data_IF_452296495412
#
_entry.id   IF_452296495412
#
_cell.length_a   1.000
_cell.length_b   1.000
_cell.length_c   1.000
_cell.angle_alpha   90.00
_cell.angle_beta   90.00
_cell.angle_gamma   90.00
#
_symmetry.space_group_name_H-M   'P 1'
#
loop_
_entity.id
_entity.type
_entity.pdbx_description
1 polymer ?
#
# COMPACT_ATOMS: atom_id res chain seq x y z
N UNK A 1 -22.70 3.77 -16.22
CA UNK A 1 -22.18 3.75 -14.68
C UNK A 1 -20.73 3.88 -14.66
N UNK A 2 -20.00 4.50 -14.91
CA UNK A 2 -18.44 4.53 -14.98
C UNK A 2 -17.91 4.46 -13.49
N UNK A 3 -16.74 3.29 -13.80
CA UNK A 3 -16.38 2.49 -12.82
C UNK A 3 -14.99 3.91 -12.68
N UNK A 4 -14.91 4.42 -11.45
CA UNK A 4 -13.97 5.49 -10.65
C UNK A 4 -12.69 4.60 -10.81
N UNK A 5 -11.85 5.76 -10.69
CA UNK A 5 -10.15 5.21 -10.75
C UNK A 5 -9.90 5.26 -9.59
N UNK A 6 -9.02 4.11 -9.39
CA UNK A 6 -8.33 3.95 -8.36
C UNK A 6 -7.64 5.17 -7.56
N UNK A 7 -7.27 4.85 -6.25
CA UNK A 7 -6.27 5.33 -5.88
C UNK A 7 -5.23 4.32 -5.74
N UNK A 8 -3.91 4.90 -6.13
CA UNK A 8 -3.01 3.77 -6.23
C UNK A 8 -1.64 4.65 -4.85
N UNK A 9 -1.21 2.97 -4.28
CA UNK A 9 -0.53 3.46 -2.99
C UNK A 9 0.71 2.41 -3.45
N UNK A 10 1.81 3.34 -3.22
CA UNK A 10 3.13 2.69 -3.77
C UNK A 10 3.67 2.20 -2.24
N UNK A 11 4.23 0.91 -2.48
CA UNK A 11 4.46 0.10 -1.20
C UNK A 11 3.13 -0.57 -0.45
N UNK A 12 3.82 -1.73 -0.32
CA UNK A 12 3.24 -2.34 0.61
C UNK A 12 3.83 -2.72 2.40
N UNK A 13 4.13 -1.95 2.89
CA UNK A 13 4.64 -1.69 4.21
C UNK A 13 3.75 -0.77 4.54
N UNK A 14 4.22 -0.83 6.18
CA UNK A 14 3.16 -0.72 7.24
C UNK A 14 2.32 0.85 6.81
N UNK A 15 3.33 1.52 6.05
CA UNK A 15 2.08 2.71 6.08
C UNK A 15 1.48 2.79 4.58
N UNK A 16 1.60 1.80 3.61
CA UNK A 16 0.73 1.52 2.67
C UNK A 16 -0.09 0.72 2.94
N UNK A 17 -0.32 -0.28 3.46
CA UNK A 17 -1.31 -1.02 4.12
C UNK A 17 -1.91 -0.33 4.51
N UNK A 18 -2.00 0.43 5.45
CA UNK A 18 -2.67 1.37 6.68
C UNK A 18 -3.93 2.38 6.02
N UNK A 19 -2.83 3.11 4.77
CA UNK A 19 -3.17 3.74 3.59
C UNK A 19 -4.41 3.12 3.36
N UNK A 20 -4.39 2.02 2.42
CA UNK A 20 -5.21 1.24 1.73
C UNK A 20 -6.32 0.52 2.80
N UNK A 21 -6.22 0.12 4.03
CA UNK A 21 -7.29 0.11 4.93
C UNK A 21 -8.34 1.10 5.04
N UNK A 22 -7.17 2.09 5.41
CA UNK A 22 -8.77 3.51 5.66
C UNK A 22 -9.44 3.61 4.08
N UNK A 23 -8.45 3.52 3.40
CA UNK A 23 -9.80 3.80 1.68
C UNK A 23 -10.71 2.84 1.31
N UNK A 24 -10.35 1.58 1.81
CA UNK A 24 -11.23 0.68 2.32
C UNK A 24 -12.54 1.08 2.84
N UNK A 25 -12.05 1.26 3.94
CA UNK A 25 -13.19 1.37 4.79
C UNK A 25 -14.12 2.91 4.08
N UNK A 26 -13.86 3.31 3.42
CA UNK A 26 -14.53 4.60 2.85
C UNK A 26 -14.88 4.69 1.61
N UNK A 27 -15.03 3.00 1.09
CA UNK A 27 -15.18 2.52 -0.28
C UNK A 27 -14.52 3.09 -1.43
N UNK A 28 -13.37 3.55 -1.18
CA UNK A 28 -12.79 4.28 -2.48
C UNK A 28 -11.79 3.12 -3.02
N UNK A 29 -11.83 2.80 -4.35
CA UNK A 29 -11.34 1.38 -5.02
C UNK A 29 -9.75 2.11 -4.55
N UNK A 30 -8.59 1.33 -4.55
CA UNK A 30 -7.25 1.33 -3.91
C UNK A 30 -6.41 0.13 -4.79
N UNK A 31 -5.76 0.37 -5.32
CA UNK A 31 -4.44 -0.77 -5.67
C UNK A 31 -2.71 -0.41 -4.88
N UNK A 32 -2.36 -1.19 -4.52
CA UNK A 32 -1.13 -1.45 -3.97
C UNK A 32 -0.07 -1.69 -4.65
N UNK A 33 1.01 -1.36 -5.08
CA UNK A 33 1.83 -1.33 -5.73
C UNK A 33 3.15 -1.89 -5.01
N UNK A 34 3.56 -2.92 -4.75
CA UNK A 34 4.64 -3.55 -4.13
C UNK A 34 5.64 -4.04 -4.93
N UNK A 35 7.01 -3.42 -5.05
CA UNK A 35 8.10 -4.03 -5.88
C UNK A 35 8.83 -5.72 -5.07
N UNK A 36 8.53 -5.70 -4.23
CA UNK A 36 9.06 -6.91 -3.61
C UNK A 36 8.22 -8.30 -3.77
N UNK A 37 8.08 -9.29 -3.35
CA UNK A 37 7.81 -10.18 -3.82
C UNK A 37 6.33 -10.64 -2.44
N UNK A 38 6.54 -10.02 -1.41
CA UNK A 38 6.01 -10.31 -0.42
C UNK A 38 5.52 -9.01 0.35
N UNK A 39 4.20 -8.55 1.37
CA UNK A 39 3.96 -7.41 1.91
C UNK A 39 5.43 -6.92 2.71
N UNK A 40 5.31 -5.66 3.67
CA UNK A 40 6.21 -5.25 4.03
C UNK A 40 7.70 -5.92 3.62
N UNK A 41 8.24 -5.80 2.65
CA UNK A 41 9.87 -6.65 2.25
C UNK A 41 11.13 -5.67 3.11
N UNK A 42 10.36 -4.58 3.23
CA UNK A 42 11.89 -3.81 3.47
C UNK A 42 11.80 -4.07 5.30
N UNK A 43 10.63 -4.31 5.77
CA UNK A 43 10.77 -4.73 6.97
C UNK A 43 11.20 -5.97 7.47
N UNK A 44 11.14 -7.15 6.12
CA UNK A 44 11.20 -8.05 6.22
C UNK A 44 13.10 -8.04 6.47
N UNK A 45 13.72 -7.42 5.86
CA UNK A 45 14.82 -6.99 5.56
C UNK A 45 15.63 -6.56 7.24
N UNK A 46 15.14 -6.46 8.10
CA UNK A 46 15.15 -6.67 9.03
C UNK A 46 14.67 -7.10 10.21
N UNK A 47 13.95 -8.34 10.01
CA UNK A 47 12.94 -8.88 11.12
C UNK A 47 13.57 -9.60 12.05
N UNK A 48 14.75 -9.62 12.27
CA UNK A 48 15.34 -10.08 13.66
C UNK A 48 15.13 -9.02 14.31
N UNK A 49 15.21 -7.57 13.95
CA UNK A 49 15.06 -6.87 14.74
C UNK A 49 14.15 -6.28 15.69
N UNK A 50 13.98 -6.31 17.22
CA UNK A 50 13.02 -5.67 17.92
C UNK A 50 12.90 -4.81 18.02
N UNK A 51 11.73 -4.18 17.63
CA UNK A 51 10.72 -2.63 17.43
C UNK A 51 10.72 -2.11 19.11
N UNK A 52 10.88 -0.84 18.87
CA UNK A 52 10.78 -0.40 20.29
C UNK A 52 9.45 0.32 20.46
N UNK A 53 8.43 -0.08 19.96
CA UNK A 53 7.34 0.25 20.17
C UNK A 53 6.60 -0.87 20.56
N UNK A 54 5.72 -1.08 21.67
CA UNK A 54 4.52 -1.97 21.69
C UNK A 54 3.39 -2.70 20.76
N UNK A 55 3.24 -3.49 21.07
CA UNK A 55 1.87 -3.93 19.71
C UNK A 55 0.88 -3.04 19.66
N UNK A 56 0.14 -1.88 20.32
CA UNK A 56 -1.08 -1.44 20.07
C UNK A 56 -0.56 -0.31 19.29
N UNK A 57 0.84 0.22 19.46
CA UNK A 57 1.22 1.39 18.64
C UNK A 57 1.34 1.16 17.68
N UNK A 58 1.90 -0.37 17.04
CA UNK A 58 2.08 -0.83 15.51
C UNK A 58 0.98 -1.19 14.92
N UNK A 59 -0.07 -0.82 15.51
CA UNK A 59 -1.30 -1.78 14.84
C UNK A 59 -2.63 -0.24 14.15
N UNK A 60 -2.17 -0.16 12.99
CA UNK A 60 -3.34 0.81 12.29
C UNK A 60 -4.75 0.43 13.04
N UNK A 61 -5.57 1.68 13.16
CA UNK A 61 -7.02 1.41 13.79
C UNK A 61 -8.00 0.49 12.60
N UNK A 62 -7.32 1.25 11.47
CA UNK A 62 -8.70 1.00 10.25
C UNK A 62 -7.91 -0.85 9.76
N UNK A 63 -6.64 -0.80 9.69
CA UNK A 63 -6.23 -2.19 9.82
C UNK A 63 -6.46 -3.16 10.61
N UNK A 64 -6.97 -2.87 12.03
CA UNK A 64 -7.40 -3.51 13.09
C UNK A 64 -8.70 -4.07 12.33
N UNK A 65 -10.11 -2.86 12.43
CA UNK A 65 -11.56 -3.04 11.95
C UNK A 65 -11.06 -4.02 10.80
N UNK A 66 -10.85 -4.20 9.40
CA UNK A 66 -10.17 -4.74 8.24
C UNK A 66 -10.34 -6.88 9.43
N UNK A 67 -9.18 -6.81 10.28
CA UNK A 67 -9.42 -7.63 10.41
C UNK A 67 -10.28 -8.73 11.43
N UNK A 68 -10.42 -7.53 11.81
CA UNK A 68 -11.29 -7.94 13.43
C UNK A 68 -12.82 -9.24 12.81
N UNK A 69 -13.33 -9.10 11.71
CA UNK A 69 -14.43 -10.00 11.38
C UNK A 69 -13.78 -11.26 11.07
N UNK A 70 -12.38 -11.44 10.73
CA UNK A 70 -11.09 -12.65 10.26
C UNK A 70 -10.93 -13.73 11.62
N UNK A 71 -11.53 -13.12 12.97
CA UNK A 71 -11.15 -13.79 14.54
C UNK A 71 -9.75 -13.59 14.90
N UNK A 72 -9.49 -12.31 13.70
CA UNK A 72 -8.08 -12.04 14.46
C UNK A 72 -7.96 -11.30 15.51
N UNK A 73 -7.29 -11.38 16.62
CA UNK A 73 -7.43 -10.82 17.83
C UNK A 73 -5.79 -9.55 17.89
N UNK A 74 -6.27 -8.75 18.71
CA UNK A 74 -4.57 -7.74 18.24
C UNK A 74 -3.64 -8.23 19.77
N UNK A 75 -2.54 -8.06 19.36
CA UNK A 75 -2.03 -8.62 20.61
C UNK A 75 -1.72 -7.24 21.83
N UNK A 76 -1.65 -7.37 22.64
CA UNK A 76 -2.01 -5.88 23.65
C UNK A 76 -0.67 -5.84 24.28
N UNK A 77 0.09 -6.60 24.45
CA UNK A 77 1.44 -6.55 25.29
C UNK A 77 2.75 -6.81 24.30
N UNK A 78 3.72 -6.12 24.41
CA UNK A 78 5.03 -6.99 24.26
C UNK A 78 5.12 -6.09 22.48
N UNK A 79 6.56 -5.87 22.55
CA UNK A 79 7.79 -5.44 21.76
C UNK A 79 7.87 -7.05 20.39
N UNK A 80 7.24 -6.57 19.42
CA UNK A 80 7.63 -7.75 18.58
C UNK A 80 8.70 -6.87 17.61
N UNK A 81 9.12 -8.18 16.88
CA UNK A 81 10.32 -8.18 16.35
C UNK A 81 9.81 -7.82 14.74
N UNK A 82 10.93 -7.37 13.87
CA UNK A 82 9.84 -7.15 12.41
C UNK A 82 8.98 -8.05 11.95
N UNK A 83 9.51 -9.55 12.25
CA UNK A 83 9.45 -10.39 10.99
C UNK A 83 8.20 -10.90 12.08
N UNK A 84 7.82 -11.07 13.66
CA UNK A 84 6.75 -11.02 13.89
C UNK A 84 5.53 -10.23 14.24
N UNK A 85 5.91 -8.53 13.44
CA UNK A 85 5.11 -7.79 12.83
C UNK A 85 4.69 -8.09 11.56
N UNK A 86 5.40 -8.49 10.70
CA UNK A 86 4.95 -8.86 9.74
C UNK A 86 3.48 -10.30 9.90
N UNK A 87 4.28 -11.55 10.53
CA UNK A 87 3.15 -12.38 10.81
C UNK A 87 2.26 -12.47 11.27
N UNK A 88 2.01 -11.26 12.50
CA UNK A 88 0.74 -10.81 13.23
C UNK A 88 0.19 -10.20 12.90
N UNK A 89 0.39 -9.44 12.06
CA UNK A 89 -0.39 -8.27 11.30
C UNK A 89 -0.30 -8.24 10.08
N UNK A 90 0.91 -7.49 9.80
CA UNK A 90 0.99 -6.97 8.23
C UNK A 90 0.31 -7.64 7.22
N UNK A 91 1.35 -8.76 7.07
CA UNK A 91 0.72 -9.85 6.31
C UNK A 91 -0.54 -10.45 6.33
N UNK A 92 -1.20 -10.64 7.62
CA UNK A 92 -2.68 -11.00 7.82
C UNK A 92 -3.64 -10.08 6.64
N UNK A 93 -3.05 -8.81 7.54
CA UNK A 93 -4.04 -7.54 6.67
C UNK A 93 -3.53 -7.39 5.35
N UNK A 94 -2.52 -7.52 4.53
CA UNK A 94 -2.21 -7.53 2.97
C UNK A 94 -3.33 -8.97 2.46
N UNK A 95 -3.27 -10.17 3.59
CA UNK A 95 -4.16 -11.37 2.68
C UNK A 95 -5.71 -10.35 3.10
N UNK A 96 -6.21 -9.91 3.49
CA UNK A 96 -7.50 -9.43 3.71
C UNK A 96 -7.52 -8.00 2.50
N UNK A 97 -6.86 -7.55 2.32
CA UNK A 97 -7.05 -6.54 0.98
C UNK A 97 -6.29 -7.26 -0.20
N UNK A 98 -6.29 -8.60 -0.40
CA UNK A 98 -6.08 -9.62 -0.99
C UNK A 98 -5.89 -9.15 -2.40
N UNK A 99 -6.39 -9.01 -3.65
CA UNK A 99 -5.86 -8.85 -5.00
C UNK A 99 -5.51 -7.28 -5.18
N UNK A 100 -6.28 -6.52 -4.10
CA UNK A 100 -5.94 -4.74 -3.97
C UNK A 100 -4.16 -4.68 -3.64
N UNK A 101 -3.74 -5.88 -3.70
CA UNK A 101 -2.25 -5.28 -2.87
C UNK A 101 -1.43 -6.62 -4.05
N UNK A 102 -0.69 -5.63 -5.35
CA UNK A 102 0.01 -6.40 -6.25
C UNK A 102 1.68 -6.36 -6.35
N UNK A 103 2.02 -7.54 -6.15
CA UNK A 103 3.87 -7.77 -5.82
C UNK A 103 4.17 -8.01 -7.05
N UNK A 104 6.03 -7.21 -7.36
CA UNK A 104 6.17 -7.60 -8.15
C UNK A 104 5.86 -6.53 -9.56
N UNK A 105 5.52 -4.87 -8.34
CA UNK A 105 5.19 -4.30 -8.84
C UNK A 105 6.19 -2.90 -8.72
N UNK A 106 6.78 -3.27 -9.37
CA UNK A 106 7.97 -1.65 -9.18
C UNK A 106 7.39 -0.18 -10.09
N UNK A 107 7.08 0.64 -9.16
CA UNK A 107 6.52 1.80 -10.13
C UNK A 107 7.71 2.84 -10.72
N UNK A 108 7.97 2.84 -11.71
CA UNK A 108 9.33 3.56 -12.46
C UNK A 108 9.19 4.90 -12.73
N UNK A 109 7.58 5.33 -12.65
CA UNK A 109 7.10 6.55 -13.19
C UNK A 109 5.81 6.70 -12.86
N UNK A 110 5.59 8.22 -12.57
CA UNK A 110 4.18 8.75 -12.32
C UNK A 110 4.20 10.18 -13.34
N UNK A 111 3.36 10.07 -14.17
CA UNK A 111 2.63 11.26 -14.70
C UNK A 111 1.04 11.56 -14.88
N UNK A 112 1.14 12.72 -15.55
CA UNK A 112 -0.72 13.47 -15.49
C UNK A 112 -0.61 13.74 -16.67
N UNK A 113 -1.63 12.59 -17.15
CA UNK A 113 -1.83 13.08 -18.71
C UNK A 113 -2.87 14.05 -18.99
N UNK A 114 -2.15 14.54 -20.28
CA UNK A 114 -3.02 16.10 -20.67
C UNK A 114 -2.47 16.69 -19.96
N UNK A 115 -1.38 16.86 -19.24
CA UNK A 115 -0.75 18.21 -18.77
C UNK A 115 -0.87 19.37 -19.84
N UNK A 116 -1.83 20.24 -19.46
CA UNK A 116 -1.15 21.84 -20.91
C UNK A 116 -1.13 23.15 -19.53
N UNK A 117 -0.33 23.10 -19.49
CA UNK A 117 -0.50 24.55 -18.94
C UNK A 117 -1.28 25.66 -19.32
N UNK A 118 -1.53 25.89 -20.44
CA UNK A 118 -2.30 26.71 -20.80
C UNK A 118 -3.95 26.28 -20.54
N UNK A 119 -4.33 25.43 -20.39
CA UNK A 119 -5.33 24.20 -19.91
C UNK A 119 -5.69 24.63 -18.50
N UNK A 120 -6.02 25.21 -17.62
CA UNK A 120 -6.37 24.98 -16.42
C UNK A 120 -8.18 24.34 -16.04
N UNK A 121 -8.67 24.91 -16.66
CA UNK A 121 -10.29 24.07 -16.44
C UNK A 121 -9.96 22.48 -16.63
N UNK A 122 -10.54 22.09 -15.49
CA UNK A 122 -10.16 20.45 -15.94
C UNK A 122 -9.49 19.65 -15.35
N UNK A 123 -8.38 20.26 -15.20
CA UNK A 123 -7.48 19.58 -14.51
C UNK A 123 -6.99 19.17 -13.33
N UNK A 124 -7.92 19.19 -11.90
CA UNK A 124 -8.11 18.35 -11.42
C UNK A 124 -8.86 16.74 -11.84
N UNK A 125 -9.39 17.00 -12.93
CA UNK A 125 -9.80 15.46 -13.36
C UNK A 125 -9.07 14.82 -14.15
N UNK A 126 -7.90 15.25 -14.46
CA UNK A 126 -7.30 14.70 -15.52
C UNK A 126 -6.60 13.33 -14.52
N UNK A 127 -6.57 12.38 -15.04
CA UNK A 127 -5.77 11.15 -14.18
C UNK A 127 -4.65 11.66 -14.14
N UNK A 128 -3.73 10.86 -13.23
CA UNK A 128 -2.22 10.25 -13.28
C UNK A 128 -2.20 9.15 -14.33
N UNK A 129 -0.72 8.73 -14.65
CA UNK A 129 -0.66 7.57 -14.79
C UNK A 129 0.39 6.50 -14.56
N UNK A 130 0.50 5.75 -13.99
CA UNK A 130 1.61 5.35 -13.24
C UNK A 130 2.24 3.94 -13.75
N UNK A 131 3.12 4.28 -13.93
CA UNK A 131 4.35 3.42 -14.83
C UNK A 131 5.00 2.09 -14.20
N UNK A 132 4.27 0.76 -14.18
CA UNK A 132 4.45 -0.02 -13.38
C UNK A 132 5.70 -1.50 -14.36
N UNK A 133 6.88 -1.79 -13.68
CA UNK A 133 7.82 -2.82 -14.54
C UNK A 133 7.59 -4.15 -13.20
N UNK A 134 7.45 -4.82 -14.07
CA UNK A 134 7.81 -6.37 -13.38
C UNK A 134 9.33 -6.55 -13.58
N UNK A 135 9.65 -7.77 -12.70
CA UNK A 135 11.20 -8.74 -12.49
C UNK A 135 11.78 -8.69 -13.75
N UNK A 136 10.65 -9.15 -14.60
CA UNK A 136 10.98 -9.79 -16.01
C UNK A 136 11.01 -8.68 -17.32
N UNK A 137 11.00 -7.36 -16.69
CA UNK A 137 11.20 -6.62 -17.71
C UNK A 137 10.07 -5.91 -17.81
N UNK A 138 8.99 -6.64 -18.02
CA UNK A 138 7.11 -6.42 -18.57
C UNK A 138 6.65 -4.97 -17.59
N UNK A 139 6.57 -4.27 -18.60
CA UNK A 139 5.40 -2.97 -18.54
C UNK A 139 4.16 -2.55 -18.77
N UNK A 140 3.44 -2.06 -17.58
CA UNK A 140 2.06 -2.02 -17.91
C UNK A 140 1.99 -0.15 -17.16
N UNK A 141 0.68 -0.20 -17.36
CA UNK A 141 0.54 1.20 -17.29
C UNK A 141 -1.22 1.28 -16.24
N UNK A 142 -1.03 1.91 -15.36
CA UNK A 142 -2.49 2.29 -14.35
C UNK A 142 -2.71 3.16 -14.68
N UNK A 143 -4.56 3.75 -14.76
CA UNK A 143 -4.35 4.94 -14.27
C UNK A 143 -5.43 5.17 -13.34
N UNK A 144 -4.68 6.23 -12.35
CA UNK A 144 -5.18 6.39 -11.04
C UNK A 144 -5.65 8.02 -10.76
N UNK A 145 -6.53 7.61 -9.69
CA UNK A 145 -7.71 9.06 -9.87
C UNK A 145 -6.57 10.36 -8.46
N UNK A 146 -5.82 9.44 -7.96
CA UNK A 146 -4.83 10.31 -6.72
C UNK A 146 -3.37 8.83 -6.55
N UNK A 147 -2.27 9.33 -6.28
CA UNK A 147 -1.21 8.28 -5.88
C UNK A 147 -0.31 8.94 -4.62
N UNK A 148 -0.96 7.63 -3.42
CA UNK A 148 0.42 7.69 -2.24
C UNK A 148 1.19 7.21 -2.54
N UNK A 149 2.66 8.27 -2.26
CA UNK A 149 3.67 7.37 -2.41
C UNK A 149 3.99 6.76 -1.08
N UNK A 150 4.04 5.66 -0.37
CA UNK A 150 4.58 4.99 0.83
C UNK A 150 6.08 4.38 0.51
N UNK A 151 6.54 4.17 -0.80
CA UNK A 151 7.39 3.12 -0.63
C UNK A 151 8.74 3.88 0.50
N UNK A 152 8.34 4.62 1.21
CA UNK A 152 9.94 5.29 2.36
C UNK A 152 11.13 5.60 1.25
N UNK A 153 11.84 6.18 2.63
CA UNK A 153 13.18 6.62 1.90
C UNK A 153 13.89 6.01 1.67
N UNK A 154 14.48 4.44 2.21
CA UNK A 154 15.05 3.39 2.59
C UNK A 154 15.19 2.62 1.18
N UNK A 155 14.20 2.62 0.51
CA UNK A 155 13.96 1.65 -0.88
C UNK A 155 14.75 2.12 -1.86
N UNK A 156 15.32 3.15 -2.12
CA UNK A 156 16.35 3.89 -2.75
C UNK A 156 17.11 2.49 -3.24
#
# INVERSE_FOLDING_TARGET
MESALPVVVIGAGPQGLAAAAHLVERDVPVVVLEAGTGPASAVAEWGHVRLFSEWPELIDAAGARILEPTGWAAPTTGYPTGAQWISGYLAPLATELGERVRYDARVVGVSRLGRDRLVDAGRGDQPFTVHVQQSDGEEYRLQARAVIDASGTWSS
#
